data_IF_267866711752
#
_entry.id   IF_267866711752
#
_cell.length_a   1.000
_cell.length_b   1.000
_cell.length_c   1.000
_cell.angle_alpha   90.00
_cell.angle_beta   90.00
_cell.angle_gamma   90.00
#
_symmetry.space_group_name_H-M   'P 1'
#
loop_
_entity.id
_entity.type
_entity.pdbx_description
1 polymer ?
#
# COMPACT_ATOMS: atom_id res chain seq x y z
N UNK A 1 9.10 15.58 11.69
CA UNK A 1 9.06 14.43 10.59
C UNK A 1 8.16 13.68 10.22
N UNK A 2 7.95 13.35 9.42
CA UNK A 2 6.84 12.54 8.90
C UNK A 2 7.66 10.93 9.10
N UNK A 3 6.49 9.91 9.66
CA UNK A 3 6.43 8.41 10.09
C UNK A 3 6.75 7.55 9.14
N UNK A 4 5.43 7.68 8.48
CA UNK A 4 4.81 7.06 7.03
C UNK A 4 4.01 8.06 6.46
N UNK A 5 3.93 7.77 5.30
CA UNK A 5 2.85 8.69 4.37
C UNK A 5 1.56 7.26 3.69
N UNK A 6 0.38 7.65 3.81
CA UNK A 6 -0.72 6.71 3.06
C UNK A 6 -1.68 7.25 1.86
N UNK A 7 -1.22 6.61 0.86
CA UNK A 7 -1.95 7.57 -0.13
C UNK A 7 -3.13 6.40 -0.81
N UNK A 8 -4.23 7.15 -1.16
CA UNK A 8 -5.36 5.90 -1.49
C UNK A 8 -5.06 6.13 -3.37
N UNK A 9 -5.54 4.75 -3.65
CA UNK A 9 -5.45 4.49 -5.10
C UNK A 9 -6.64 4.06 -5.64
N UNK A 10 -7.33 4.53 -6.64
CA UNK A 10 -8.37 3.64 -7.59
C UNK A 10 -7.83 2.63 -8.56
N UNK A 11 -6.75 2.47 -8.72
CA UNK A 11 -6.24 1.55 -9.29
C UNK A 11 -4.99 1.15 -9.30
N UNK A 12 -4.89 -0.18 -8.10
CA UNK A 12 -3.70 -0.55 -7.29
C UNK A 12 -2.49 -0.82 -8.36
N UNK A 13 -2.99 -1.79 -8.96
CA UNK A 13 -1.88 -2.40 -10.47
C UNK A 13 -1.44 -1.07 -11.26
N UNK A 14 -2.18 -0.56 -11.75
CA UNK A 14 -1.31 0.68 -12.49
C UNK A 14 -0.39 1.21 -11.28
N UNK A 15 -0.83 1.65 -10.12
CA UNK A 15 0.02 2.28 -9.17
C UNK A 15 0.84 1.37 -9.00
N UNK A 16 1.39 0.12 -8.92
CA UNK A 16 1.87 -0.76 -8.35
C UNK A 16 3.20 -0.28 -9.33
N UNK A 17 3.11 -0.68 -10.82
CA UNK A 17 3.60 -0.48 -11.50
C UNK A 17 4.39 1.04 -11.85
N UNK A 18 3.97 1.94 -11.69
CA UNK A 18 4.39 3.46 -11.58
C UNK A 18 5.14 3.56 -10.14
N UNK A 19 4.98 3.12 -8.77
CA UNK A 19 5.62 3.00 -7.68
C UNK A 19 6.52 2.68 -7.75
N UNK A 20 6.48 0.97 -8.19
CA UNK A 20 7.72 0.05 -8.26
C UNK A 20 9.29 0.39 -9.33
N UNK A 21 8.59 1.63 -10.30
CA UNK A 21 9.86 2.35 -11.09
C UNK A 21 10.31 3.32 -10.80
N UNK A 22 9.19 4.19 -10.40
CA UNK A 22 10.26 5.64 -9.28
C UNK A 22 10.46 5.26 -8.44
N UNK A 23 10.27 4.20 -7.44
CA UNK A 23 10.52 4.32 -6.09
C UNK A 23 12.05 3.38 -6.15
N UNK A 24 12.38 2.36 -7.11
CA UNK A 24 13.07 1.87 -7.50
C UNK A 24 14.57 2.30 -7.68
N UNK A 25 14.08 3.74 -7.97
CA UNK A 25 15.47 4.37 -8.17
C UNK A 25 16.25 5.73 -7.31
N UNK A 26 15.13 4.95 -5.93
CA UNK A 26 15.53 6.20 -4.91
C UNK A 26 15.86 4.66 -3.80
N UNK A 27 16.69 3.55 -4.62
CA UNK A 27 16.72 2.70 -3.48
C UNK A 27 15.65 2.61 -2.30
N UNK A 28 13.98 2.41 -2.89
CA UNK A 28 13.16 1.64 -1.85
C UNK A 28 12.24 0.11 -2.84
N UNK A 29 11.70 -0.25 -1.66
CA UNK A 29 11.31 -1.89 -2.75
C UNK A 29 9.91 -2.02 -2.15
N UNK A 30 9.38 -2.92 -3.24
CA UNK A 30 8.10 -2.81 -2.85
C UNK A 30 8.40 -4.32 -1.31
N UNK A 31 7.67 -4.32 -0.41
CA UNK A 31 7.63 -5.07 0.74
C UNK A 31 6.83 -5.76 1.03
N UNK A 32 5.74 -4.99 0.68
CA UNK A 32 4.15 -5.76 1.21
C UNK A 32 3.25 -5.21 -0.56
N UNK A 33 3.08 -6.55 -0.79
CA UNK A 33 1.82 -6.76 -2.10
C UNK A 33 0.79 -7.65 -1.03
N UNK A 34 -0.77 -7.10 -1.18
CA UNK A 34 -1.64 -7.85 -1.14
C UNK A 34 -2.56 -7.22 -1.83
N UNK A 35 -4.34 -7.56 -1.65
CA UNK A 35 -5.42 -7.20 -2.79
C UNK A 35 -5.74 -6.01 -2.29
N UNK A 36 -5.53 -5.02 -1.53
CA UNK A 36 -5.74 -3.91 -0.96
C UNK A 36 -4.58 -3.09 -0.81
N UNK A 37 -3.63 -3.32 -0.77
CA UNK A 37 -2.93 -2.94 -0.47
C UNK A 37 -1.31 -2.48 -0.95
N UNK A 38 -0.14 -2.12 -1.03
CA UNK A 38 0.96 -1.93 -1.05
C UNK A 38 2.08 -1.10 -0.75
N UNK A 39 3.12 -1.96 -0.10
CA UNK A 39 4.13 -0.98 1.09
C UNK A 39 5.60 -1.08 0.58
N UNK A 40 5.84 0.15 0.45
CA UNK A 40 7.40 0.02 0.05
C UNK A 40 8.37 0.92 1.39
N UNK A 41 9.74 -0.09 0.81
CA UNK A 41 10.45 0.61 2.18
C UNK A 41 11.97 0.46 1.77
N UNK A 42 13.09 1.53 2.42
CA UNK A 42 14.31 0.82 2.09
C UNK A 42 14.76 -0.67 2.36
N UNK A 43 15.82 -1.13 2.27
CA UNK A 43 16.21 -2.77 2.60
C UNK A 43 16.68 -2.33 4.18
N UNK A 44 17.30 -1.96 4.55
CA UNK A 44 17.33 -1.59 6.08
C UNK A 44 16.21 -0.81 6.96
N UNK A 45 14.91 -0.98 6.52
CA UNK A 45 13.96 -0.95 7.29
C UNK A 45 13.16 -1.92 7.61
N UNK A 46 13.05 -1.90 8.89
CA UNK A 46 11.76 -2.73 9.34
C UNK A 46 10.23 -2.69 8.70
N UNK A 47 9.94 -1.34 8.51
CA UNK A 47 8.67 -0.73 8.27
C UNK A 47 8.44 -0.17 7.00
N UNK A 48 7.35 -0.82 6.61
CA UNK A 48 7.11 0.79 5.08
C UNK A 48 6.62 2.18 5.41
N UNK A 49 7.33 3.28 4.60
CA UNK A 49 7.24 4.38 4.87
C UNK A 49 6.62 5.11 3.44
N UNK A 50 5.76 4.06 2.91
CA UNK A 50 4.77 4.60 1.67
C UNK A 50 4.08 3.55 1.64
N UNK A 51 2.74 3.56 1.64
CA UNK A 51 1.34 2.76 1.69
C UNK A 51 0.79 3.54 0.18
N UNK A 52 0.33 2.44 -0.64
CA UNK A 52 -0.73 2.57 -1.63
C UNK A 52 -1.68 1.58 -1.01
N UNK A 53 -3.11 2.22 -0.99
CA UNK A 53 -4.23 1.49 -0.26
C UNK A 53 -5.39 1.67 -1.27
N UNK A 54 -6.33 0.51 -1.60
CA UNK A 54 -7.50 1.44 -1.69
C UNK A 54 -8.60 2.07 -0.99
N UNK A 55 -9.02 3.17 -0.87
CA UNK A 55 -9.48 3.75 -0.99
C UNK A 55 -10.87 3.16 -0.24
N UNK A 56 -11.10 3.65 1.08
CA UNK A 56 -12.10 2.81 1.82
C UNK A 56 -13.48 3.39 1.38
N UNK A 57 -14.48 3.19 0.94
CA UNK A 57 -16.00 3.03 0.17
C UNK A 57 -16.93 3.19 0.87
N UNK A 58 -16.41 3.68 2.45
CA UNK A 58 -18.20 3.79 3.15
C UNK A 58 -19.24 2.84 3.07
N UNK A 59 -19.01 2.00 2.53
CA UNK A 59 -20.36 1.12 2.35
C UNK A 59 -20.59 0.19 3.19
N UNK A 60 -21.53 -0.37 3.64
CA UNK A 60 -21.34 -1.47 4.82
C UNK A 60 -20.38 -2.90 3.91
N UNK A 61 -19.35 -3.06 4.60
CA UNK A 61 -18.86 -4.25 4.07
C UNK A 61 -19.47 -5.50 4.62
N UNK A 62 -19.44 -6.87 3.62
CA UNK A 62 -20.21 -8.09 3.78
C UNK A 62 -19.67 -8.40 5.18
N UNK A 63 -20.62 -9.00 5.67
CA UNK A 63 -21.33 -9.14 6.95
C UNK A 63 -20.35 -10.06 7.84
N UNK A 64 -19.42 -9.93 8.41
CA UNK A 64 -18.16 -10.90 9.33
C UNK A 64 -18.62 -12.12 9.26
N UNK A 65 -17.68 -13.24 8.87
CA UNK A 65 -18.06 -14.78 9.14
C UNK A 65 -18.12 -15.20 10.41
N UNK A 66 -17.89 -14.10 11.89
CA UNK A 66 -17.72 -14.39 12.88
C UNK A 66 -18.90 -13.80 13.64
N UNK A 67 -20.27 -13.63 12.68
CA UNK A 67 -21.11 -13.17 13.03
C UNK A 67 -22.55 -14.46 13.27
N UNK A 68 -21.86 -15.62 13.23
CA UNK A 68 -22.86 -17.00 13.31
C UNK A 68 -22.36 -17.91 14.37
#
# INVERSE_FOLDING_TARGET
MLLYITLGSSDLQRSLRFYDACLGVLGLSRRVTKEDEIGYAAASDARCRLWVVTPYDGRPGPPSAMDR
#
